data_IF_108413513083
#
_entry.id   IF_108413513083
#
_cell.length_a   1.000
_cell.length_b   1.000
_cell.length_c   1.000
_cell.angle_alpha   90.00
_cell.angle_beta   90.00
_cell.angle_gamma   90.00
#
_symmetry.space_group_name_H-M   'P 1'
#
loop_
_entity.id
_entity.type
_entity.pdbx_description
1 polymer ?
#
# COMPACT_ATOMS: atom_id res chain seq x y z
N UNK A 1 5.30 22.69 -24.93
CA UNK A 1 4.17 21.49 -24.57
C UNK A 1 5.09 20.29 -24.99
N UNK A 2 5.12 19.22 -24.26
CA UNK A 2 5.70 18.09 -24.66
C UNK A 2 4.65 17.34 -25.04
N UNK A 3 4.38 17.16 -26.49
CA UNK A 3 3.23 16.50 -27.38
C UNK A 3 3.73 15.03 -27.70
N UNK A 4 3.62 14.28 -26.54
CA UNK A 4 3.83 13.08 -26.29
C UNK A 4 4.01 12.02 -25.08
N UNK A 5 3.75 13.20 -24.00
CA UNK A 5 3.99 12.62 -22.58
C UNK A 5 2.48 12.31 -22.43
N UNK A 6 2.45 10.78 -21.73
CA UNK A 6 0.97 10.66 -21.33
C UNK A 6 1.22 10.67 -19.61
N UNK A 7 0.91 11.41 -18.64
CA UNK A 7 0.79 11.51 -17.52
C UNK A 7 -0.21 10.55 -16.70
N UNK A 8 -0.27 9.54 -15.93
CA UNK A 8 -0.56 8.53 -15.09
C UNK A 8 -0.16 8.89 -13.98
N UNK A 9 -1.51 8.67 -12.86
CA UNK A 9 -1.50 8.33 -11.82
C UNK A 9 -1.58 7.01 -11.02
N UNK A 10 -1.06 5.91 -11.88
CA UNK A 10 -1.56 4.41 -11.86
C UNK A 10 -0.37 4.15 -12.57
N UNK A 11 0.24 2.43 -12.07
CA UNK A 11 0.93 1.74 -12.52
C UNK A 11 0.03 1.10 -14.06
N UNK A 12 1.16 0.72 -14.62
CA UNK A 12 0.67 0.71 -15.97
C UNK A 12 1.63 -0.70 -16.54
N UNK A 13 0.93 -2.30 -16.24
CA UNK A 13 1.59 -3.14 -16.62
C UNK A 13 1.41 -3.49 -18.18
N UNK A 14 2.46 -4.21 -18.49
CA UNK A 14 3.02 -5.10 -19.83
C UNK A 14 2.11 -6.47 -19.29
N UNK A 15 2.18 -6.68 -20.31
CA UNK A 15 1.08 -7.81 -20.87
C UNK A 15 1.85 -9.05 -20.06
N UNK A 16 2.99 -8.92 -20.38
CA UNK A 16 3.63 -10.57 -20.35
C UNK A 16 4.11 -10.46 -18.61
N UNK A 17 3.82 -9.61 -17.35
CA UNK A 17 4.01 -9.24 -16.21
C UNK A 17 2.82 -10.63 -15.42
N UNK A 18 3.56 -10.89 -15.24
CA UNK A 18 2.54 -11.77 -14.19
C UNK A 18 1.92 -11.11 -12.65
N UNK A 19 0.85 -11.62 -12.31
CA UNK A 19 0.55 -10.43 -10.97
C UNK A 19 0.81 -11.80 -10.21
N UNK A 20 1.21 -10.60 -8.80
CA UNK A 20 1.38 -11.74 -7.83
C UNK A 20 0.27 -11.95 -7.03
N UNK A 21 -0.27 -13.26 -6.59
CA UNK A 21 -1.77 -13.07 -5.32
C UNK A 21 -2.04 -12.12 -5.03
N UNK A 22 -2.93 -11.64 -4.47
CA UNK A 22 -3.53 -10.44 -3.39
C UNK A 22 -3.96 -11.50 -2.46
N UNK A 23 -3.09 -10.43 -1.21
CA UNK A 23 -2.98 -10.36 0.07
C UNK A 23 -4.23 -10.18 0.98
N UNK A 24 -4.72 -10.83 1.25
CA UNK A 24 -5.69 -10.77 2.99
C UNK A 24 -6.36 -8.97 3.24
N UNK A 25 -4.98 -8.43 3.49
CA UNK A 25 -4.90 -7.32 3.99
C UNK A 25 -5.17 -8.08 6.07
N UNK A 26 -5.87 -6.54 6.21
CA UNK A 26 -5.64 -6.49 7.80
C UNK A 26 -7.39 -6.73 8.20
N UNK A 27 -7.92 -6.84 9.63
CA UNK A 27 -8.92 -6.66 9.84
C UNK A 27 -9.36 -5.55 10.64
N UNK A 28 -8.64 -4.41 10.49
CA UNK A 28 -8.78 -3.26 11.35
C UNK A 28 -9.77 -2.34 10.34
N UNK A 29 -10.77 -1.98 11.46
CA UNK A 29 -11.71 -1.08 10.81
C UNK A 29 -11.03 0.11 11.22
N UNK A 30 -11.59 0.98 10.31
CA UNK A 30 -10.86 2.88 10.23
C UNK A 30 -9.67 2.79 9.97
N UNK A 31 -8.37 3.17 10.53
CA UNK A 31 -7.41 3.18 11.14
C UNK A 31 -6.77 2.29 11.39
N UNK A 32 -5.62 1.48 11.22
CA UNK A 32 -4.50 1.06 11.83
C UNK A 32 -3.41 1.35 12.79
N UNK A 33 -4.03 1.43 14.30
CA UNK A 33 -2.89 2.01 15.36
C UNK A 33 -2.68 1.09 16.16
N UNK A 34 -3.26 -0.04 16.17
CA UNK A 34 -2.29 -0.42 17.52
C UNK A 34 -2.07 -2.10 16.04
N UNK A 35 -0.47 -2.03 16.13
CA UNK A 35 0.29 -3.20 15.79
C UNK A 35 0.47 -4.45 16.08
N UNK A 36 -0.52 -4.81 17.33
CA UNK A 36 -0.43 -5.91 17.76
C UNK A 36 -1.47 -6.46 17.76
N UNK A 37 -2.62 -5.82 17.08
CA UNK A 37 -4.08 -6.22 17.05
C UNK A 37 -4.06 -5.97 15.12
N UNK A 38 -2.94 -5.35 13.87
CA UNK A 38 -2.81 -5.34 12.85
C UNK A 38 -2.10 -6.45 12.21
N UNK A 39 -2.58 -7.11 11.58
CA UNK A 39 -1.79 -8.28 10.70
C UNK A 39 -0.66 -7.34 9.77
N UNK A 40 -0.74 -6.44 8.95
CA UNK A 40 0.24 -5.42 8.75
C UNK A 40 0.82 -4.53 9.21
N UNK A 41 0.96 -4.13 10.40
CA UNK A 41 1.88 -3.70 11.67
C UNK A 41 3.17 -4.52 12.17
N UNK A 42 2.12 -5.91 11.93
CA UNK A 42 3.48 -7.01 12.56
C UNK A 42 4.43 -7.14 11.05
N UNK A 43 3.69 -7.27 9.88
CA UNK A 43 5.15 -7.69 9.03
C UNK A 43 5.54 -6.51 8.88
N UNK A 44 5.07 -5.18 9.53
CA UNK A 44 6.34 -4.10 9.23
C UNK A 44 7.43 -4.19 10.26
N UNK A 45 7.48 -4.98 11.05
CA UNK A 45 8.66 -5.13 11.81
C UNK A 45 7.88 -4.57 13.21
N UNK A 46 6.46 -5.29 13.68
CA UNK A 46 6.33 -4.78 15.35
C UNK A 46 5.91 -3.30 15.20
N UNK A 47 5.97 -2.65 14.26
CA UNK A 47 5.35 -0.80 14.07
C UNK A 47 4.82 -0.50 12.93
N UNK A 48 4.46 0.65 12.67
CA UNK A 48 4.05 0.91 11.48
C UNK A 48 5.03 1.45 11.11
N UNK A 49 5.36 1.87 9.90
CA UNK A 49 7.03 2.14 8.54
C UNK A 49 6.35 4.00 8.77
N UNK A 50 5.12 4.41 9.43
CA UNK A 50 4.45 5.84 8.95
C UNK A 50 4.01 6.58 10.27
N UNK A 51 4.37 7.39 10.99
CA UNK A 51 3.65 7.90 12.30
C UNK A 51 2.88 9.31 11.93
N UNK A 52 1.77 9.08 12.93
CA UNK A 52 0.74 9.67 13.02
C UNK A 52 0.75 11.24 12.26
N UNK A 53 1.69 11.80 11.45
CA UNK A 53 1.89 13.53 10.80
C UNK A 53 0.99 13.53 9.70
N UNK A 54 -0.08 13.73 9.65
CA UNK A 54 -1.37 13.49 8.72
C UNK A 54 -1.11 12.42 7.88
N UNK A 55 -1.20 11.64 7.87
CA UNK A 55 -0.81 10.48 6.70
C UNK A 55 -0.94 9.30 8.27
N UNK A 56 -2.37 8.98 7.90
CA UNK A 56 -2.55 7.38 8.36
C UNK A 56 -3.92 7.38 8.43
#
# INVERSE_FOLDING_TARGET
MHAGFKYRKSMVLAKNVKLPERTSGCGCKGKCTDFSACACGKLDGKDFPYVSSNGG
#
